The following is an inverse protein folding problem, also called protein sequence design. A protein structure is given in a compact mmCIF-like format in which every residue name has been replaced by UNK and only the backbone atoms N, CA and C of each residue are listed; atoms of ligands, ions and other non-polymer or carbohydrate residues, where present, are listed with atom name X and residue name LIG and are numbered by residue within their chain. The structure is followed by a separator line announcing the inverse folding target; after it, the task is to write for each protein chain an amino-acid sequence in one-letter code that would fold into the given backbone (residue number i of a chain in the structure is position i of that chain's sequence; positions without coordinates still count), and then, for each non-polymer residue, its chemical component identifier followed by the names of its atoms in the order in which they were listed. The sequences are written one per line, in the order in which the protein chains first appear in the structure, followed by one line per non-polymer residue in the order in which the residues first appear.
data_IF_080843716333
#
_entry.id   IF_080843716333
#
_cell.length_a   1.000
_cell.length_b   1.000
_cell.length_c   1.000
_cell.angle_alpha   90.00
_cell.angle_beta   90.00
_cell.angle_gamma   90.00
#
_symmetry.space_group_name_H-M   'P 1'
#
loop_
_entity.id
_entity.type
_entity.pdbx_description
1 polymer ?
#
# COMPACT_ATOMS: atom_id res chain seq x y z
N UNK A 1 21.12 -20.69 -26.81
CA UNK A 1 19.54 -20.90 -26.24
C UNK A 1 19.60 -20.02 -25.19
N UNK A 2 19.24 -19.25 -24.96
CA UNK A 2 19.18 -17.81 -24.24
C UNK A 2 17.73 -18.26 -23.34
N UNK A 3 18.13 -18.55 -21.71
CA UNK A 3 17.19 -18.82 -21.24
C UNK A 3 16.71 -17.44 -20.88
N UNK A 4 15.83 -16.83 -21.26
CA UNK A 4 14.54 -15.78 -21.15
C UNK A 4 13.95 -16.17 -19.89
N UNK A 5 14.37 -15.88 -18.89
CA UNK A 5 13.84 -15.57 -17.71
C UNK A 5 12.43 -14.64 -17.47
N UNK A 6 11.37 -15.84 -17.96
CA UNK A 6 10.24 -15.14 -17.89
C UNK A 6 9.75 -14.30 -16.82
N UNK A 7 10.16 -13.09 -16.65
CA UNK A 7 9.35 -12.23 -15.34
C UNK A 7 8.04 -13.13 -14.88
N UNK A 8 7.79 -13.61 -13.73
CA UNK A 8 6.60 -14.35 -13.21
C UNK A 8 5.17 -13.22 -13.77
N UNK A 9 4.67 -13.44 -14.83
CA UNK A 9 3.23 -12.74 -14.73
C UNK A 9 2.12 -12.40 -13.84
N UNK A 10 2.58 -11.61 -13.05
CA UNK A 10 1.67 -11.48 -11.78
C UNK A 10 0.27 -11.29 -12.60
N UNK A 11 -0.44 -12.18 -12.37
CA UNK A 11 -2.19 -12.17 -12.76
C UNK A 11 -2.62 -10.33 -12.49
N UNK A 12 -3.01 -9.98 -13.93
CA UNK A 12 -3.76 -8.36 -13.32
C UNK A 12 -4.69 -8.77 -11.90
N UNK A 13 -5.40 -9.14 -12.14
CA UNK A 13 -6.41 -9.79 -10.68
C UNK A 13 -5.30 -9.08 -9.20
N UNK A 14 -3.82 -9.51 -8.96
CA UNK A 14 -3.27 -9.44 -8.20
C UNK A 14 -2.50 -7.96 -7.99
N UNK A 15 -2.76 -7.83 -9.20
CA UNK A 15 -1.67 -6.23 -9.38
C UNK A 15 -2.86 -4.76 -8.97
N UNK A 16 -4.04 -5.47 -9.12
CA UNK A 16 -4.79 -4.36 -8.75
C UNK A 16 -5.16 -3.89 -6.85
N UNK A 17 -5.45 -4.79 -6.24
CA UNK A 17 -5.52 -4.83 -4.70
C UNK A 17 -4.59 -4.58 -4.40
N UNK A 18 -3.28 -4.84 -4.58
CA UNK A 18 -1.72 -4.57 -4.41
C UNK A 18 -1.54 -2.83 -4.70
N UNK A 19 -1.54 -2.62 -5.64
CA UNK A 19 -1.46 -0.82 -6.69
C UNK A 19 -2.39 -0.03 -5.86
N UNK A 20 -3.20 -0.40 -5.92
CA UNK A 20 -4.00 0.65 -5.05
C UNK A 20 -3.87 1.16 -3.92
N UNK A 21 -3.73 0.09 -2.31
CA UNK A 21 -3.11 1.03 -1.12
C UNK A 21 -1.65 1.40 -1.97
N UNK A 22 -0.31 1.40 -2.76
CA UNK A 22 0.51 1.84 -2.76
C UNK A 22 0.34 2.83 -3.58
N UNK A 23 -0.27 2.95 -4.43
CA UNK A 23 -0.71 4.48 -4.84
C UNK A 23 -1.56 5.42 -4.13
N UNK A 24 -2.64 4.94 -3.34
CA UNK A 24 -2.47 5.80 -2.24
C UNK A 24 -1.87 6.37 -1.76
N UNK A 25 -1.20 5.64 -1.23
CA UNK A 25 0.03 6.09 -0.07
C UNK A 25 1.12 6.98 -1.08
N UNK A 26 1.67 6.65 -2.21
CA UNK A 26 2.28 7.22 -2.78
C UNK A 26 1.69 8.91 -3.18
N UNK A 27 0.53 9.06 -3.31
CA UNK A 27 -0.37 9.93 -3.68
C UNK A 27 -0.19 11.12 -2.46
N UNK A 28 -0.62 10.19 -1.01
CA UNK A 28 -0.99 10.99 0.32
C UNK A 28 0.09 11.44 0.98
N UNK A 29 1.37 10.75 1.03
CA UNK A 29 2.24 10.44 2.02
C UNK A 29 2.95 11.60 2.30
N UNK A 30 3.13 12.44 1.07
CA UNK A 30 3.85 13.93 0.45
C UNK A 30 2.95 14.99 0.80
N UNK A 31 1.33 14.86 1.06
CA UNK A 31 0.71 16.03 1.34
C UNK A 31 0.59 15.93 2.73
N UNK A 32 0.63 14.73 3.37
CA UNK A 32 0.68 14.68 4.82
C UNK A 32 1.72 15.32 5.60
N UNK A 33 3.42 14.95 4.94
CA UNK A 33 4.15 15.94 5.74
C UNK A 33 4.25 16.91 5.27
N UNK A 34 3.84 17.33 3.89
CA UNK A 34 3.40 18.89 3.42
C UNK A 34 2.97 19.47 4.48
N UNK A 35 1.31 19.02 4.81
CA UNK A 35 0.66 19.73 5.67
C UNK A 35 1.39 19.89 7.64
N UNK A 36 2.33 18.77 7.51
CA UNK A 36 3.23 19.29 8.42
C UNK A 36 4.20 20.07 8.75
N UNK A 37 4.67 20.39 7.66
CA UNK A 37 5.75 21.59 7.27
C UNK A 37 5.70 22.29 7.55
N UNK A 38 4.51 22.94 6.69
CA UNK A 38 4.00 24.08 6.73
C UNK A 38 3.09 25.07 7.33
N UNK A 39 3.50 25.46 8.74
CA UNK A 39 3.24 25.78 10.17
C UNK A 39 3.01 27.33 10.60
N UNK A 40 3.31 27.96 9.14
CA UNK A 40 3.33 29.39 9.15
C UNK A 40 2.32 30.18 8.51
N UNK A 41 2.21 31.28 9.02
CA UNK A 41 0.90 31.92 8.20
C UNK A 41 1.52 32.55 6.78
N UNK A 42 2.69 32.45 6.38
CA UNK A 42 2.91 32.95 5.19
C UNK A 42 2.51 31.50 4.11
N UNK A 43 2.17 30.36 4.66
CA UNK A 43 2.18 28.85 4.20
C UNK A 43 0.99 28.56 3.82
N UNK A 44 -0.22 28.92 4.60
CA UNK A 44 -1.16 28.80 5.27
C UNK A 44 -2.05 28.55 3.84
N UNK A 45 -2.04 28.94 2.92
CA UNK A 45 -2.91 28.66 1.72
C UNK A 45 -1.99 27.03 1.22
N UNK A 46 -0.47 26.65 1.26
CA UNK A 46 -0.06 25.61 0.82
C UNK A 46 -0.81 24.54 1.89
N UNK A 47 -0.79 24.82 3.09
CA UNK A 47 -1.21 23.82 4.32
C UNK A 47 -2.39 23.28 3.92
N UNK A 48 -3.30 24.11 3.38
CA UNK A 48 -4.92 24.01 3.14
C UNK A 48 -5.08 23.24 2.17
N UNK A 49 -4.13 23.53 1.02
CA UNK A 49 -4.44 22.92 -0.39
C UNK A 49 -3.80 21.39 0.05
N UNK A 50 -2.84 21.06 0.93
CA UNK A 50 -2.07 19.63 1.27
C UNK A 50 -3.16 19.27 1.94
N UNK A 51 -3.95 19.61 3.20
CA UNK A 51 -5.48 19.16 3.52
C UNK A 51 -6.41 18.91 2.82
N UNK A 52 -7.11 19.81 2.34
CA UNK A 52 -7.82 19.05 1.32
C UNK A 52 -7.55 17.90 0.27
N UNK A 53 -6.43 18.04 -0.35
CA UNK A 53 -5.45 16.54 -1.10
C UNK A 53 -6.08 15.65 0.02
N UNK A 54 -5.72 15.36 1.09
CA UNK A 54 -5.69 14.21 1.92
C UNK A 54 -7.21 13.96 1.93
N UNK A 55 -7.88 15.17 2.66
CA UNK A 55 -9.22 15.33 2.70
C UNK A 55 -10.08 14.22 1.60
N UNK A 56 -10.14 14.71 0.22
CA UNK A 56 -10.05 14.31 -1.04
C UNK A 56 -10.06 12.31 -1.10
N UNK A 57 -8.77 12.62 -1.15
CA UNK A 57 -8.36 11.02 -1.44
C UNK A 57 -9.04 10.21 -0.14
N UNK A 58 -9.22 10.61 1.02
CA UNK A 58 -9.59 9.51 1.76
C UNK A 58 -11.30 9.55 1.74
N UNK A 59 -11.69 10.43 1.03
CA UNK A 59 -13.21 10.43 0.71
C UNK A 59 -13.59 9.41 -0.24
N UNK A 60 -12.75 9.71 -1.35
CA UNK A 60 -12.30 8.41 -2.41
C UNK A 60 -12.16 7.18 -2.22
N UNK A 61 -11.45 7.23 -1.39
CA UNK A 61 -10.98 5.89 -0.40
C UNK A 61 -12.94 4.97 0.85
N UNK A 62 -13.64 5.59 0.97
CA UNK A 62 -14.71 5.05 1.64
C UNK A 62 -15.52 5.70 0.49
N UNK A 63 -15.80 5.67 -0.71
CA UNK A 63 -16.90 5.82 -1.49
C UNK A 63 -16.70 4.84 -2.40
N UNK A 64 -15.34 4.47 -2.78
CA UNK A 64 -15.10 3.16 -3.96
C UNK A 64 -15.70 1.76 -3.63
N UNK A 65 -16.42 1.65 -2.96
CA UNK A 65 -17.72 0.35 -2.58
C UNK A 65 -16.33 -0.57 -1.80
N UNK A 66 -15.67 -0.17 -1.45
CA UNK A 66 -14.03 -0.92 -0.70
C UNK A 66 -14.26 -1.30 0.96
N UNK A 67 -15.63 -0.64 1.13
CA UNK A 67 -16.40 -0.84 2.86
C UNK A 67 -14.96 0.27 3.32
N UNK A 68 -15.51 -0.02 5.04
CA UNK A 68 -15.06 1.09 5.80
C UNK A 68 -13.79 0.53 6.26
N UNK A 69 -13.04 -0.80 6.11
CA UNK A 69 -11.70 -1.20 6.36
C UNK A 69 -10.86 -0.97 5.59
N UNK A 70 -10.77 -0.43 3.93
CA UNK A 70 -9.82 0.21 3.64
C UNK A 70 -9.98 1.84 3.85
N UNK A 71 -10.82 2.46 4.11
CA UNK A 71 -10.78 3.77 4.39
C UNK A 71 -10.32 3.99 5.71
N UNK A 72 -10.70 3.32 6.85
CA UNK A 72 -9.89 2.97 7.85
C UNK A 72 -8.35 3.21 8.18
N UNK A 73 -7.88 1.90 6.84
CA UNK A 73 -6.54 1.47 6.87
C UNK A 73 -5.49 2.40 6.64
N UNK A 74 -6.25 3.18 5.43
CA UNK A 74 -6.10 4.69 4.80
C UNK A 74 -5.55 5.51 5.70
N UNK A 75 -6.59 5.98 6.35
CA UNK A 75 -6.48 7.05 7.52
C UNK A 75 -5.77 6.92 8.45
N UNK A 76 -5.75 5.59 8.98
CA UNK A 76 -4.70 4.98 10.39
C UNK A 76 -3.16 5.27 9.59
N UNK A 77 -2.44 4.84 8.33
CA UNK A 77 -1.46 5.17 7.57
C UNK A 77 -1.33 6.78 7.66
N UNK A 78 -2.15 7.67 7.20
CA UNK A 78 -1.80 8.68 7.22
C UNK A 78 -1.76 9.28 8.49
N UNK A 79 -2.81 9.08 9.30
CA UNK A 79 -2.51 9.61 10.99
C UNK A 79 -0.86 9.19 11.67
N UNK A 80 -0.30 7.91 10.86
CA UNK A 80 0.68 7.17 11.77
C UNK A 80 2.09 8.23 11.00
N UNK A 81 1.46 8.45 9.50
CA UNK A 81 2.80 9.39 8.67
C UNK A 81 2.89 10.85 9.76
N UNK A 82 1.23 11.54 10.03
CA UNK A 82 1.83 12.64 10.60
C UNK A 82 2.13 12.71 11.96
N UNK A 83 1.79 11.88 12.71
CA UNK A 83 2.42 11.06 14.28
C UNK A 83 3.74 10.98 14.19
N UNK A 84 4.52 10.11 12.87
CA UNK A 84 5.78 10.32 12.77
C UNK A 84 6.70 11.57 12.73
N UNK A 85 5.68 12.15 11.49
CA UNK A 85 6.65 13.62 11.48
C UNK A 85 6.26 14.79 12.92
N UNK A 86 5.21 14.73 13.58
CA UNK A 86 4.89 15.72 14.83
C UNK A 86 6.67 15.06 15.72
N UNK A 87 6.61 13.90 15.60
CA UNK A 87 7.92 13.36 16.84
C UNK A 87 9.41 13.41 16.37
N UNK A 88 9.20 13.48 15.15
CA UNK A 88 10.68 13.03 14.28
C UNK A 88 10.43 14.20 12.75
N UNK A 89 10.83 15.22 13.02
CA UNK A 89 10.67 16.04 11.90
C UNK A 89 12.34 16.75 11.31
N UNK A 90 13.05 15.32 10.84
CA UNK A 90 13.97 15.53 10.92
C UNK A 90 13.62 14.96 9.48
N UNK A 91 14.33 15.52 8.54
CA UNK A 91 14.50 15.11 6.89
C UNK A 91 14.54 13.71 5.89
N UNK A 92 15.29 13.07 6.95
CA UNK A 92 15.29 11.30 7.13
C UNK A 92 14.20 10.60 7.30
N UNK A 93 12.95 11.10 8.09
CA UNK A 93 11.82 10.59 8.23
C UNK A 93 10.95 10.48 7.03
N UNK A 94 11.01 11.64 5.92
CA UNK A 94 10.90 11.43 4.58
C UNK A 94 11.53 9.67 3.60
N UNK A 95 12.45 9.95 3.91
CA UNK A 95 13.23 8.65 3.24
C UNK A 95 12.64 7.64 3.38
N UNK A 96 12.29 7.04 4.69
CA UNK A 96 12.14 6.21 5.85
C UNK A 96 10.98 5.79 5.13
N UNK A 97 9.39 6.47 4.85
CA UNK A 97 8.15 6.23 4.22
C UNK A 97 8.26 5.23 2.84
N UNK A 98 9.14 6.04 1.76
CA UNK A 98 9.09 5.27 0.49
C UNK A 98 9.69 3.81 0.69
N UNK A 99 10.97 3.78 1.69
CA UNK A 99 11.39 2.52 1.82
C UNK A 99 10.46 1.79 2.42
N UNK A 100 9.54 2.07 3.59
CA UNK A 100 8.52 1.22 4.23
C UNK A 100 7.55 0.72 3.75
N UNK A 101 7.55 1.47 2.22
CA UNK A 101 6.34 1.01 1.36
C UNK A 101 6.32 0.62 0.42
N UNK A 102 7.94 0.60 0.33
CA UNK A 102 8.58 -0.75 -0.87
C UNK A 102 8.40 -1.62 0.24
N UNK A 103 9.30 -2.29 1.08
CA UNK A 103 8.74 -3.37 2.38
C UNK A 103 7.56 -3.53 2.35
N UNK A 104 6.76 -2.91 2.40
CA UNK A 104 5.13 -3.34 2.61
C UNK A 104 4.52 -3.97 1.38
N UNK A 105 4.84 -3.21 0.41
CA UNK A 105 4.47 -4.03 -0.45
C UNK A 105 5.16 -5.69 -1.15
N UNK A 106 6.85 -5.36 -1.35
CA UNK A 106 7.35 -6.87 -1.30
C UNK A 106 6.95 -8.11 -0.13
N UNK A 107 6.41 -7.35 0.92
CA UNK A 107 5.80 -8.28 2.13
C UNK A 107 4.85 -8.75 1.85
N UNK A 108 3.77 -7.57 1.33
CA UNK A 108 2.28 -8.00 0.51
C UNK A 108 2.55 -9.26 -0.09
N UNK A 109 3.52 -8.60 -1.77
CA UNK A 109 3.31 -9.97 -2.28
C UNK A 109 3.99 -11.20 -2.11
N UNK A 110 5.00 -11.67 -1.51
CA UNK A 110 5.92 -12.39 -0.39
C UNK A 110 4.43 -13.54 0.04
N UNK A 111 3.64 -12.64 0.95
CA UNK A 111 2.59 -13.41 1.92
C UNK A 111 1.27 -13.88 0.33
N UNK A 112 1.10 -13.36 -0.88
CA UNK A 112 0.18 -13.80 -1.38
C UNK A 112 0.64 -14.70 -2.51
N UNK A 113 2.53 -14.94 -2.55
CA UNK A 113 3.03 -16.32 -3.25
C UNK A 113 2.98 -17.29 -2.39
N UNK A 114 2.93 -16.87 -1.33
CA UNK A 114 2.77 -18.24 0.02
C UNK A 114 1.58 -18.57 0.44
N UNK A 115 0.58 -18.05 0.19
CA UNK A 115 -0.71 -18.49 0.21
C UNK A 115 -1.03 -19.35 -1.42
N UNK A 116 -0.72 -19.13 -2.12
CA UNK A 116 -0.70 -19.53 -3.38
C UNK A 116 0.17 -20.98 -3.58
N UNK A 117 1.31 -21.20 -3.24
CA UNK A 117 1.92 -21.98 -2.87
C UNK A 117 1.39 -23.00 -1.57
N UNK A 118 0.94 -22.41 -0.74
CA UNK A 118 -0.06 -23.87 0.10
C UNK A 118 -1.82 -23.76 -0.43
N UNK A 119 -1.92 -23.13 -1.20
CA UNK A 119 -2.79 -23.45 -1.76
C UNK A 119 -2.94 -24.00 -3.02
N UNK A 120 -2.02 -25.65 -2.96
CA UNK A 120 -2.43 -26.79 -3.76
C UNK A 120 -3.75 -26.92 -3.84
N UNK A 121 -4.40 -26.99 -4.82
CA UNK A 121 -5.64 -27.61 -5.56
C UNK A 121 -5.67 -29.32 -4.62
N UNK A 122 -7.08 -28.96 -4.20
CA UNK A 122 -7.20 -30.75 -3.62
C UNK A 122 -7.21 -31.73 -4.88
N UNK A 123 -7.92 -31.06 -6.35
CA UNK A 123 -7.78 -32.38 -7.21
C UNK A 123 -7.00 -33.31 -7.22
N UNK A 124 -5.33 -32.61 -7.50
CA UNK A 124 -4.16 -33.39 -7.92
C UNK A 124 -3.52 -34.33 -6.73
N UNK A 125 -3.89 -33.68 -5.29
CA UNK A 125 -3.79 -34.56 -4.17
C UNK A 125 -4.51 -35.82 -3.87
N UNK A 126 -5.60 -35.50 -4.81
CA UNK A 126 -6.44 -36.82 -4.97
C UNK A 126 -6.13 -37.58 -5.59
N UNK A 127 -5.91 -37.06 -6.97
CA UNK A 127 -5.49 -38.04 -8.09
C UNK A 127 -4.09 -38.62 -8.27
N UNK A 128 -3.11 -38.13 -6.96
CA UNK A 128 -2.56 -38.82 -6.82
C UNK A 128 -1.83 -39.43 -5.68
N UNK A 129 -3.32 -39.74 -4.74
CA UNK A 129 -3.96 -41.27 -4.24
C UNK A 129 -5.30 -41.78 -5.06
N UNK A 130 -5.17 -41.62 -6.03
CA UNK A 130 -5.50 -42.94 -6.80
C UNK A 130 -5.34 -44.25 -6.39
N UNK A 131 -6.37 -45.19 -6.20
CA UNK A 131 -6.37 -46.51 -5.12
C UNK A 131 -5.41 -47.82 -6.13
N UNK A 132 -4.38 -47.44 -4.83
CA UNK A 132 -3.26 -48.53 -4.87
C UNK A 132 -2.72 -48.83 -3.79
N UNK A 133 -3.95 -49.18 -2.88
CA UNK A 133 -3.58 -49.91 -1.25
C UNK A 133 -4.23 -51.29 -1.17
#
# INVERSE_FOLDING_TARGET
MSSESREPDIPAQLARPLSEPFAFALLTWPAAAAAMHWSSADDLAWRVAALLWLALFHFAAYRRGRGAAFGNTMLLMSGVVAWAWASFPEGWTLAAFPLLLIGLHGGQRALLRRAREGATPLPEALEQAGPGA
#
